data_IF_641350154079
#
_entry.id   IF_641350154079
#
_cell.length_a   1.000
_cell.length_b   1.000
_cell.length_c   1.000
_cell.angle_alpha   90.00
_cell.angle_beta   90.00
_cell.angle_gamma   90.00
#
_symmetry.space_group_name_H-M   'P 1'
#
loop_
_entity.id
_entity.type
_entity.pdbx_description
1 polymer ?
#
# COMPACT_ATOMS: atom_id res chain seq x y z
N UNK A 1 9.29 7.04 -5.49
CA UNK A 1 9.64 5.74 -4.76
C UNK A 1 8.60 4.84 -4.28
N UNK A 2 9.28 3.62 -5.09
CA UNK A 2 8.17 2.23 -4.60
C UNK A 2 8.90 1.55 -3.60
N UNK A 3 8.35 0.75 -2.95
CA UNK A 3 8.78 0.10 -1.84
C UNK A 3 9.11 -1.54 -1.89
N UNK A 4 10.52 -2.12 -1.65
CA UNK A 4 10.23 -3.37 -1.72
C UNK A 4 9.74 -4.29 -0.64
N UNK A 5 9.36 -5.67 -0.73
CA UNK A 5 8.96 -6.51 0.63
C UNK A 5 10.42 -6.41 1.62
N UNK A 6 10.07 -5.81 3.01
CA UNK A 6 11.05 -6.18 3.77
C UNK A 6 11.34 -7.73 3.80
N UNK A 7 12.63 -7.90 4.33
CA UNK A 7 13.26 -8.99 4.91
C UNK A 7 14.44 -9.63 2.99
N UNK A 8 14.02 -8.66 1.79
CA UNK A 8 14.28 -9.13 1.01
C UNK A 8 16.13 -9.00 0.96
N UNK A 9 16.16 -7.85 1.32
CA UNK A 9 17.74 -7.12 1.54
C UNK A 9 17.66 -7.05 3.15
N UNK A 10 18.78 -7.32 3.70
CA UNK A 10 19.05 -6.98 5.35
C UNK A 10 18.89 -5.37 5.31
N UNK A 11 18.16 -5.04 6.28
CA UNK A 11 18.32 -3.72 6.97
C UNK A 11 19.81 -3.57 7.57
N UNK A 12 20.62 -2.01 7.32
CA UNK A 12 21.39 -2.20 8.34
C UNK A 12 21.32 -0.86 8.89
N UNK A 13 21.00 -1.19 10.50
CA UNK A 13 20.51 -0.30 11.51
C UNK A 13 21.83 0.31 11.98
N UNK A 14 22.97 0.12 11.59
CA UNK A 14 24.69 1.37 11.94
C UNK A 14 23.93 2.66 11.02
N UNK A 15 22.94 2.35 10.23
CA UNK A 15 22.83 4.06 9.48
C UNK A 15 21.68 4.30 10.03
N UNK A 16 21.18 5.40 9.43
CA UNK A 16 19.42 6.03 10.05
C UNK A 16 18.50 5.19 9.62
N UNK A 17 17.89 4.61 9.90
CA UNK A 17 16.58 4.30 9.81
C UNK A 17 15.17 4.44 10.41
N UNK A 18 14.32 5.02 9.46
CA UNK A 18 12.52 5.47 10.29
C UNK A 18 12.09 4.36 9.62
N UNK A 19 10.72 4.32 10.51
CA UNK A 19 9.42 3.92 10.58
C UNK A 19 8.39 4.43 10.29
N UNK A 20 7.29 4.61 9.41
CA UNK A 20 6.02 4.85 9.23
C UNK A 20 4.82 3.86 9.35
N UNK A 21 3.87 4.20 9.60
CA UNK A 21 2.44 3.57 9.68
C UNK A 21 2.49 3.73 7.92
N UNK A 22 1.85 2.01 7.75
CA UNK A 22 1.47 1.65 6.27
C UNK A 22 0.10 2.36 5.94
N UNK A 23 0.05 3.43 5.02
CA UNK A 23 -1.68 3.64 5.09
C UNK A 23 -1.93 2.70 3.91
N UNK A 24 -3.38 2.14 4.09
CA UNK A 24 -3.97 1.68 2.98
C UNK A 24 -5.27 2.62 2.65
N UNK A 25 -4.54 3.11 1.54
CA UNK A 25 -5.04 4.50 0.86
C UNK A 25 -4.78 4.63 -1.21
N UNK A 26 -4.93 5.40 -1.11
CA UNK A 26 -4.47 5.70 -2.95
C UNK A 26 -3.47 6.83 -3.08
N UNK A 27 -2.05 6.19 -3.09
CA UNK A 27 -1.04 7.54 -3.77
C UNK A 27 -1.14 8.23 -4.65
N UNK A 28 -1.15 9.78 -3.85
CA UNK A 28 -1.36 10.74 -4.92
C UNK A 28 0.19 11.72 -4.85
N UNK A 29 0.25 12.23 -5.97
CA UNK A 29 1.07 13.78 -6.19
C UNK A 29 0.63 14.38 -6.35
N UNK A 30 0.68 15.52 -5.27
CA UNK A 30 0.44 16.60 -5.37
C UNK A 30 1.41 17.96 -5.93
N UNK A 31 1.02 18.68 -7.19
CA UNK A 31 2.19 20.01 -7.53
C UNK A 31 1.24 21.01 -7.84
N UNK A 32 1.61 21.73 -8.28
CA UNK A 32 0.89 23.25 -8.59
C UNK A 32 -0.13 22.93 -9.45
N UNK A 33 -0.45 22.08 -10.91
CA UNK A 33 -1.20 21.38 -11.58
C UNK A 33 -2.14 20.70 -11.19
N UNK A 34 -2.04 20.56 -10.00
CA UNK A 34 -3.70 19.48 -9.17
C UNK A 34 -3.07 18.11 -8.74
N UNK A 35 -3.48 17.51 -8.53
CA UNK A 35 -3.57 15.59 -7.83
C UNK A 35 -3.06 14.70 -8.82
N UNK A 36 -2.12 13.57 -9.07
CA UNK A 36 -1.94 13.00 -9.51
C UNK A 36 -1.96 11.22 -8.94
N UNK A 37 -2.23 10.59 -9.34
CA UNK A 37 -1.57 9.32 -9.73
C UNK A 37 -0.58 8.97 -9.80
N UNK A 38 0.27 7.96 -9.70
CA UNK A 38 1.92 7.53 -9.96
C UNK A 38 2.13 7.32 -11.44
N UNK A 39 0.91 7.13 -12.32
CA UNK A 39 1.06 7.33 -13.68
C UNK A 39 0.14 8.29 -14.74
N UNK A 40 0.52 9.36 -13.97
CA UNK A 40 0.40 10.56 -14.27
C UNK A 40 -1.20 10.55 -14.21
N UNK A 41 -2.37 9.88 -13.96
CA UNK A 41 -3.57 9.80 -13.73
C UNK A 41 -4.29 11.13 -13.04
N UNK A 42 -4.97 11.90 -13.41
CA UNK A 42 -5.56 13.13 -12.38
C UNK A 42 -6.49 12.52 -11.62
N UNK A 43 -6.99 13.12 -9.91
CA UNK A 43 -7.32 12.72 -9.17
C UNK A 43 -8.53 14.39 -9.61
N UNK A 44 -9.67 13.94 -9.87
CA UNK A 44 -10.98 15.31 -9.81
C UNK A 44 -11.67 15.82 -8.98
N UNK A 45 -11.55 14.63 -7.97
CA UNK A 45 -12.22 14.52 -6.55
C UNK A 45 -11.58 14.64 -5.38
N UNK A 46 -10.57 15.91 -5.61
CA UNK A 46 -9.79 16.41 -4.42
C UNK A 46 -9.55 17.65 -4.35
N UNK A 47 -10.28 18.13 -4.76
CA UNK A 47 -10.18 19.78 -4.93
C UNK A 47 -9.93 20.61 -3.91
N UNK A 48 -10.71 20.12 -2.73
CA UNK A 48 -10.20 20.71 -1.52
C UNK A 48 -9.14 20.73 -0.52
N UNK A 49 -8.47 19.72 -1.22
CA UNK A 49 -6.83 20.11 -1.29
C UNK A 49 -5.99 20.22 -1.67
N UNK A 50 -6.10 20.66 -3.25
CA UNK A 50 -6.10 21.76 -4.06
C UNK A 50 -5.77 22.39 -3.55
N UNK A 51 -7.01 23.17 -3.38
CA UNK A 51 -7.15 24.75 -2.54
C UNK A 51 -6.71 25.12 -1.46
N UNK A 52 -6.36 24.15 -0.26
CA UNK A 52 -5.35 24.29 0.67
C UNK A 52 -3.89 24.49 0.00
N UNK A 53 -3.85 23.61 -0.60
CA UNK A 53 -2.01 23.49 -0.87
C UNK A 53 -2.10 24.51 -2.09
N UNK A 54 -2.67 25.57 -2.47
CA UNK A 54 -2.70 26.62 -3.52
C UNK A 54 -1.51 27.63 -2.65
N UNK A 55 -1.12 27.83 -1.70
CA UNK A 55 -0.72 28.86 -1.32
C UNK A 55 0.54 28.44 -1.25
N UNK A 56 0.78 27.42 -0.35
CA UNK A 56 2.46 26.49 -1.03
C UNK A 56 3.12 26.43 -1.83
N UNK A 57 1.96 26.20 -2.92
CA UNK A 57 2.43 25.84 -4.47
C UNK A 57 2.97 27.49 -5.24
N UNK A 58 2.49 28.85 -4.01
CA UNK A 58 2.70 29.99 -4.76
C UNK A 58 3.78 30.22 -4.80
N UNK A 59 4.16 29.88 -3.30
CA UNK A 59 6.14 29.93 -2.83
C UNK A 59 7.17 29.07 -3.46
N UNK A 60 6.46 27.62 -3.41
CA UNK A 60 7.41 26.29 -3.80
C UNK A 60 6.72 25.96 -5.00
N UNK A 61 6.54 26.61 -6.57
CA UNK A 61 6.05 26.38 -7.59
C UNK A 61 6.37 25.02 -8.21
N UNK A 62 7.73 24.22 -8.27
CA UNK A 62 8.44 23.21 -8.50
C UNK A 62 8.10 21.56 -7.80
N UNK A 63 7.74 22.20 -6.18
CA UNK A 63 7.95 21.37 -5.23
C UNK A 63 6.77 20.00 -6.00
N UNK A 64 6.61 18.55 -5.77
CA UNK A 64 5.69 17.61 -6.41
C UNK A 64 5.70 17.00 -4.50
N UNK A 65 4.49 16.78 -4.13
CA UNK A 65 4.64 16.39 -2.33
C UNK A 65 4.18 14.65 -2.77
N UNK A 66 4.59 14.15 -2.29
CA UNK A 66 4.20 12.26 -2.05
C UNK A 66 3.73 12.50 -1.11
N UNK A 67 2.29 11.52 -0.63
CA UNK A 67 1.67 11.28 0.16
C UNK A 67 0.29 10.50 -0.54
N UNK A 68 -0.47 10.07 0.36
CA UNK A 68 -1.35 8.62 0.51
C UNK A 68 -2.88 9.37 0.69
N UNK A 69 -3.79 9.40 -0.18
CA UNK A 69 -5.30 9.93 0.14
C UNK A 69 -6.05 8.94 0.81
N UNK A 70 -6.36 9.08 1.89
CA UNK A 70 -6.14 8.40 3.67
C UNK A 70 -7.06 9.16 4.66
N UNK A 71 -8.18 7.86 5.03
CA UNK A 71 -8.57 8.70 6.52
C UNK A 71 -8.76 7.17 6.94
N UNK A 72 -8.05 7.61 8.42
CA UNK A 72 -8.32 6.36 9.25
C UNK A 72 -9.31 6.33 10.06
N UNK A 73 -10.32 6.77 9.83
CA UNK A 73 -12.03 6.73 10.59
C UNK A 73 -12.73 5.62 9.34
N UNK A 74 -11.88 5.43 8.08
CA UNK A 74 -12.15 4.64 7.02
C UNK A 74 -11.48 3.52 6.97
N UNK A 75 -10.62 3.15 7.77
CA UNK A 75 -9.40 2.35 7.86
C UNK A 75 -9.87 0.53 7.36
N UNK A 76 -10.78 0.22 7.98
CA UNK A 76 -11.93 -1.22 7.40
C UNK A 76 -12.91 -0.66 6.14
N UNK A 77 -12.55 0.20 5.36
CA UNK A 77 -13.73 0.73 4.17
C UNK A 77 -12.66 1.58 3.09
N UNK A 78 -11.52 0.62 2.92
CA UNK A 78 -10.95 0.80 1.49
C UNK A 78 -11.55 1.46 0.19
N UNK A 79 -12.61 0.51 0.09
CA UNK A 79 -13.24 0.78 -1.39
C UNK A 79 -14.08 2.25 -1.38
N UNK A 80 -14.40 2.75 -0.09
CA UNK A 80 -14.98 4.11 0.01
C UNK A 80 -14.24 5.01 -0.33
N UNK A 81 -12.87 4.87 0.35
CA UNK A 81 -11.54 5.89 -0.47
C UNK A 81 -10.97 6.06 -1.90
N UNK A 82 -11.19 4.55 -2.18
CA UNK A 82 -11.11 4.35 -3.94
C UNK A 82 -12.13 4.84 -4.56
N UNK A 83 -13.33 4.72 -4.19
CA UNK A 83 -14.67 5.17 -5.14
C UNK A 83 -14.51 6.56 -5.10
N UNK A 84 -14.29 7.64 -3.91
CA UNK A 84 -14.38 8.81 -4.04
C UNK A 84 -13.34 9.41 -5.00
N UNK A 85 -11.83 8.94 -4.65
CA UNK A 85 -11.22 9.43 -4.93
C UNK A 85 -10.69 9.05 -6.69
N UNK A 86 -11.12 8.05 -7.20
CA UNK A 86 -11.08 7.79 -8.38
C UNK A 86 -12.03 8.05 -9.32
N UNK A 87 -12.95 9.19 -8.80
CA UNK A 87 -14.36 9.62 -9.61
C UNK A 87 -14.05 10.78 -10.71
N UNK A 88 -14.04 10.22 -11.94
CA UNK A 88 -13.52 11.21 -12.88
C UNK A 88 -14.52 12.46 -13.66
N UNK A 89 -15.71 12.57 -13.55
CA UNK A 89 -16.84 13.18 -13.08
C UNK A 89 -17.63 13.52 -12.24
N UNK A 90 -17.08 13.89 -10.61
CA UNK A 90 -17.59 14.05 -9.39
C UNK A 90 -18.91 15.10 -9.83
N UNK A 91 -20.19 14.81 -9.09
CA UNK A 91 -20.83 16.02 -9.02
C UNK A 91 -20.62 16.53 -7.41
N UNK A 92 -21.97 17.44 -7.39
CA UNK A 92 -21.11 18.49 -5.95
C UNK A 92 -21.58 17.56 -5.08
N UNK A 93 -22.51 16.89 -4.43
CA UNK A 93 -22.34 15.74 -3.67
C UNK A 93 -21.44 14.92 -3.30
N UNK A 94 -20.92 14.33 -4.38
CA UNK A 94 -19.35 13.99 -4.36
C UNK A 94 -18.17 14.49 -4.06
N UNK A 95 -18.19 16.14 -4.34
CA UNK A 95 -17.14 16.79 -3.76
C UNK A 95 -17.54 16.96 -2.44
N UNK A 96 -18.89 17.10 -2.05
CA UNK A 96 -19.00 17.60 -0.78
C UNK A 96 -18.76 16.18 0.70
N UNK A 97 -18.78 15.02 -0.10
CA UNK A 97 -18.32 13.90 0.40
C UNK A 97 -17.33 13.70 0.40
N UNK A 98 -16.08 13.62 -0.66
CA UNK A 98 -14.97 13.85 -0.34
C UNK A 98 -14.50 14.32 0.18
N UNK A 99 -14.83 15.76 0.42
CA UNK A 99 -14.17 17.27 1.46
C UNK A 99 -14.45 16.61 3.25
N UNK A 100 -15.57 15.71 2.80
CA UNK A 100 -15.56 15.73 4.27
C UNK A 100 -15.02 13.81 5.17
N UNK A 101 -14.09 13.49 4.02
CA UNK A 101 -14.00 11.88 4.02
C UNK A 101 -12.02 11.89 3.41
N UNK A 102 -11.80 12.38 2.80
CA UNK A 102 -10.82 12.20 1.88
C UNK A 102 -9.46 13.40 2.69
N UNK A 103 -8.40 12.87 2.73
CA UNK A 103 -7.41 13.49 3.67
C UNK A 103 -6.30 13.07 3.05
N UNK A 104 -5.19 13.84 2.95
CA UNK A 104 -3.48 13.77 2.47
C UNK A 104 -2.91 13.59 3.43
N UNK A 105 -2.17 12.53 3.66
CA UNK A 105 -1.02 12.38 4.53
C UNK A 105 -0.07 12.06 3.56
N UNK A 106 0.98 13.46 3.90
CA UNK A 106 1.85 13.73 3.33
C UNK A 106 3.12 13.15 4.06
N UNK A 107 3.70 12.04 3.30
CA UNK A 107 5.19 11.06 3.83
C UNK A 107 6.97 12.01 3.33
N UNK A 108 6.62 12.32 1.61
CA UNK A 108 8.05 12.52 1.38
C UNK A 108 7.41 13.93 0.11
N UNK A 109 8.99 14.63 -0.19
CA UNK A 109 8.62 15.10 -1.28
C UNK A 109 9.52 14.82 -2.28
N UNK A 110 9.30 15.56 -3.37
CA UNK A 110 10.42 15.08 -4.62
C UNK A 110 10.53 17.13 -5.06
N UNK A 111 11.71 16.84 -4.83
CA UNK A 111 12.88 18.46 -5.01
C UNK A 111 13.67 18.37 -6.67
N UNK A 112 13.46 19.03 -7.40
CA UNK A 112 14.75 19.51 -8.65
C UNK A 112 15.97 18.99 -8.15
N UNK A 113 16.82 19.02 -7.56
CA UNK A 113 17.87 18.65 -6.95
C UNK A 113 18.00 17.46 -6.72
N UNK A 114 17.00 16.37 -5.76
CA UNK A 114 16.71 15.43 -6.08
C UNK A 114 18.18 15.10 -4.99
N UNK A 115 18.84 15.72 -4.02
CA UNK A 115 20.20 15.21 -3.35
C UNK A 115 19.56 15.44 -1.76
N UNK A 116 18.52 15.29 -1.02
CA UNK A 116 17.88 16.24 -0.14
C UNK A 116 17.87 14.72 0.61
N UNK A 117 18.65 14.25 1.57
CA UNK A 117 18.18 12.86 2.48
C UNK A 117 16.71 13.19 2.83
N UNK A 118 16.46 11.95 3.17
CA UNK A 118 15.11 11.70 3.80
C UNK A 118 14.56 12.24 4.85
N UNK A 119 15.98 12.24 6.04
CA UNK A 119 15.38 12.98 7.38
C UNK A 119 15.34 14.55 7.14
N UNK A 120 15.97 14.97 6.01
CA UNK A 120 15.99 16.40 5.82
C UNK A 120 14.64 17.40 5.50
N UNK A 121 14.50 16.09 4.35
CA UNK A 121 12.76 16.18 3.75
C UNK A 121 11.87 15.91 4.54
N UNK A 122 11.94 15.42 5.47
CA UNK A 122 10.79 15.04 6.06
C UNK A 122 10.74 16.30 7.49
N UNK A 123 11.83 16.94 7.82
CA UNK A 123 11.70 17.91 8.50
C UNK A 123 10.99 19.13 8.37
N UNK A 124 11.67 19.18 6.48
CA UNK A 124 11.03 20.85 5.66
C UNK A 124 9.36 20.34 5.38
N UNK A 125 8.90 19.17 5.64
CA UNK A 125 7.30 18.71 5.61
C UNK A 125 7.09 19.36 6.83
N UNK A 126 7.56 19.35 7.63
CA UNK A 126 6.86 19.83 8.98
C UNK A 126 7.07 21.47 9.19
N UNK A 127 7.91 22.02 8.78
CA UNK A 127 8.30 23.77 8.41
C UNK A 127 7.34 24.04 7.34
N UNK A 128 7.01 23.70 6.37
CA UNK A 128 6.13 23.63 5.53
C UNK A 128 4.46 23.79 6.23
N UNK A 129 4.23 22.30 7.09
CA UNK A 129 3.08 22.52 7.42
C UNK A 129 2.84 23.34 8.76
N UNK A 130 3.95 23.71 9.48
CA UNK A 130 3.77 24.96 10.39
C UNK A 130 3.53 25.87 10.28
N UNK A 131 4.41 26.46 8.76
CA UNK A 131 4.45 27.95 8.31
C UNK A 131 2.90 28.31 7.34
N UNK A 132 2.02 27.38 6.46
CA UNK A 132 1.77 27.35 5.55
C UNK A 132 0.02 26.48 5.93
N UNK A 133 -0.13 25.93 6.82
CA UNK A 133 -1.17 25.67 7.82
C UNK A 133 -1.11 25.90 9.50
N UNK A 134 -1.19 27.15 9.42
CA UNK A 134 -1.30 27.41 11.20
C UNK A 134 -2.52 27.25 12.08
N UNK A 135 -2.80 26.38 12.49
CA UNK A 135 -4.19 26.34 13.67
C UNK A 135 -5.11 26.22 12.35
N UNK A 136 -5.88 26.14 11.13
CA UNK A 136 -6.71 26.66 10.58
C UNK A 136 -7.86 24.78 10.74
N UNK A 137 -8.67 25.50 11.23
CA UNK A 137 -9.79 24.31 11.98
C UNK A 137 -10.65 24.47 10.48
N UNK A 138 -10.69 23.43 9.93
CA UNK A 138 -10.44 22.23 9.35
C UNK A 138 -9.55 22.13 8.35
N UNK A 139 -8.52 21.40 8.52
CA UNK A 139 -7.62 21.50 7.28
C UNK A 139 -7.63 19.67 7.53
N UNK A 140 -7.11 19.29 5.70
CA UNK A 140 -7.24 18.06 5.25
C UNK A 140 -5.80 17.38 5.07
N UNK A 141 -5.06 18.22 5.07
CA UNK A 141 -3.35 17.84 5.46
C UNK A 141 -2.55 17.62 6.00
N UNK A 142 -2.23 16.38 6.51
CA UNK A 142 -1.28 16.04 7.68
C UNK A 142 0.16 15.28 7.38
N UNK A 143 0.77 15.52 7.87
CA UNK A 143 2.39 14.54 8.04
C UNK A 143 1.97 13.29 8.40
N UNK A 144 2.76 12.39 8.14
CA UNK A 144 2.76 11.08 8.59
C UNK A 144 4.07 11.24 9.76
N UNK A 145 3.85 10.40 10.70
CA UNK A 145 4.38 10.69 11.85
C UNK A 145 5.73 9.51 11.13
N UNK A 146 6.79 9.56 11.40
CA UNK A 146 8.18 9.61 11.15
C UNK A 146 8.50 9.17 12.57
N UNK A 147 9.40 7.62 12.88
CA UNK A 147 10.14 7.60 13.84
C UNK A 147 11.41 6.71 13.74
N UNK A 148 12.61 7.33 14.28
CA UNK A 148 13.74 6.20 14.20
C UNK A 148 13.70 5.71 14.99
N UNK A 149 14.61 4.34 14.25
CA UNK A 149 14.87 3.27 14.47
C UNK A 149 16.17 2.79 14.43
N UNK A 150 16.43 1.97 15.29
CA UNK A 150 17.85 1.79 15.48
C UNK A 150 18.55 0.09 16.21
N UNK A 151 17.19 -0.56 16.00
CA UNK A 151 17.26 -2.26 15.58
C UNK A 151 15.79 -2.76 15.09
N UNK A 152 16.09 -3.96 14.47
CA UNK A 152 15.20 -4.84 14.53
C UNK A 152 13.92 -4.85 15.79
N UNK A 153 13.62 -5.21 16.44
CA UNK A 153 13.32 -5.11 17.46
C UNK A 153 12.10 -4.09 17.85
N UNK A 154 13.40 -2.70 17.74
CA UNK A 154 12.45 -1.54 18.01
C UNK A 154 11.39 -1.62 16.73
N UNK A 155 11.63 -1.84 15.51
CA UNK A 155 10.80 -1.89 14.22
C UNK A 155 9.79 -2.61 14.20
N UNK A 156 10.13 -4.13 14.58
CA UNK A 156 9.13 -4.82 15.35
C UNK A 156 7.51 -4.55 16.08
N UNK A 157 8.36 -3.82 17.40
CA UNK A 157 7.52 -3.57 18.15
C UNK A 157 6.78 -1.95 17.36
N UNK A 158 7.10 -1.61 16.60
CA UNK A 158 6.51 -0.37 16.33
C UNK A 158 5.31 -0.96 15.36
N UNK A 159 6.12 -1.86 14.64
CA UNK A 159 5.24 -2.39 13.25
C UNK A 159 3.80 -3.05 14.21
N UNK A 160 3.75 -3.79 15.30
CA UNK A 160 2.85 -4.30 16.08
C UNK A 160 1.63 -3.24 16.73
N UNK A 161 3.02 -2.09 17.39
CA UNK A 161 1.84 -1.12 17.36
C UNK A 161 1.10 0.09 16.33
N UNK A 162 1.79 -0.46 15.14
CA UNK A 162 0.88 -0.10 13.65
C UNK A 162 -0.13 -0.77 13.16
N UNK A 163 -0.09 -2.27 13.30
CA UNK A 163 -1.29 -3.14 13.13
C UNK A 163 -2.02 -2.97 14.72
N UNK A 164 -1.81 -3.21 15.56
CA UNK A 164 -2.83 -2.65 16.68
C UNK A 164 -3.32 -1.37 16.49
N UNK A 165 -2.97 -0.43 15.58
CA UNK A 165 -3.70 0.69 15.51
C UNK A 165 -4.55 0.61 14.48
N UNK A 166 -4.51 -0.52 14.09
CA UNK A 166 -5.61 -0.34 12.35
C UNK A 166 -4.69 -0.40 10.96
N UNK A 167 -3.47 0.50 10.89
CA UNK A 167 -2.90 0.28 9.83
C UNK A 167 -2.61 -0.89 8.88
N UNK A 168 -2.37 -0.80 7.97
CA UNK A 168 -2.21 -2.27 7.24
C UNK A 168 -0.69 -2.70 7.34
N UNK A 169 0.70 -1.70 8.20
CA UNK A 169 1.65 -2.52 8.48
C UNK A 169 2.31 -1.21 8.64
N UNK A 170 3.46 -0.98 8.31
CA UNK A 170 4.79 -0.33 8.26
C UNK A 170 5.52 0.07 6.75
N UNK A 171 5.97 1.19 6.91
CA UNK A 171 6.89 1.60 5.80
C UNK A 171 8.04 1.66 6.71
N UNK A 172 9.47 0.69 6.12
CA UNK A 172 10.77 1.17 6.71
C UNK A 172 11.64 2.43 5.03
N UNK A 173 11.89 3.43 6.09
CA UNK A 173 12.94 3.83 5.30
C UNK A 173 14.19 4.19 5.37
N UNK A 174 15.63 4.21 4.84
CA UNK A 174 16.45 4.41 5.09
C UNK A 174 16.67 5.78 4.63
N UNK A 175 17.77 6.70 5.45
CA UNK A 175 17.87 7.90 5.30
C UNK A 175 18.82 8.17 4.48
N UNK A 176 18.11 7.75 2.57
CA UNK A 176 18.49 8.13 1.15
C UNK A 176 17.89 9.29 0.83
N UNK A 177 18.62 9.84 -0.55
CA UNK A 177 17.60 10.51 -1.80
C UNK A 177 16.21 9.93 -1.78
N UNK A 178 15.65 10.41 -2.80
CA UNK A 178 14.07 10.34 -3.02
C UNK A 178 15.12 9.49 -4.56
N UNK A 179 14.42 8.09 -4.76
CA UNK A 179 14.49 7.69 -5.91
C UNK A 179 13.15 7.48 -6.96
N UNK A 180 13.10 7.79 -8.14
CA UNK A 180 11.84 8.07 -8.70
C UNK A 180 11.59 6.20 -9.45
N UNK A 181 11.76 5.37 -8.68
CA UNK A 181 12.05 4.07 -9.20
C UNK A 181 11.64 3.03 -7.72
N UNK A 182 11.66 1.82 -7.87
CA UNK A 182 11.52 0.64 -6.96
C UNK A 182 13.27 0.82 -6.18
N UNK A 183 13.15 0.85 -5.21
CA UNK A 183 14.09 0.96 -4.13
C UNK A 183 14.09 0.28 -2.52
N UNK A 184 15.26 -0.34 -2.62
CA UNK A 184 15.29 -0.55 -1.15
C UNK A 184 15.78 -0.12 -0.11
N UNK A 185 15.71 1.39 -0.58
CA UNK A 185 15.56 2.75 0.58
C UNK A 185 14.25 2.71 1.16
N UNK A 186 13.53 2.11 0.37
CA UNK A 186 11.89 2.25 1.17
C UNK A 186 11.56 0.41 0.93
N UNK A 187 11.21 -0.11 2.38
CA UNK A 187 10.53 -1.65 2.38
C UNK A 187 9.84 -1.87 3.13
N UNK A 188 8.69 -2.13 2.54
CA UNK A 188 7.15 -2.56 3.27
C UNK A 188 7.30 -3.98 4.38
N UNK A 189 7.12 -3.88 5.64
CA UNK A 189 6.71 -4.39 6.52
C UNK A 189 5.49 -4.73 6.61
N UNK A 190 5.20 -5.77 6.14
CA UNK A 190 3.72 -6.29 6.14
C UNK A 190 3.54 -7.99 6.60
N UNK A 191 2.56 -8.18 7.37
CA UNK A 191 2.48 -9.31 7.78
C UNK A 191 1.12 -10.20 7.12
N UNK A 192 1.79 -11.54 6.54
CA UNK A 192 0.23 -12.41 5.88
C UNK A 192 0.29 -13.28 7.00
N UNK A 193 -1.23 -13.91 7.02
CA UNK A 193 -1.32 -14.93 7.76
C UNK A 193 -1.30 -16.02 7.36
N UNK A 194 -1.13 -17.10 7.82
CA UNK A 194 -0.94 -18.53 7.09
C UNK A 194 -2.72 -18.87 7.19
N UNK A 195 -3.68 -19.59 6.17
CA UNK A 195 -4.53 -20.10 6.52
C UNK A 195 -5.15 -21.76 5.65
N UNK A 196 -5.97 -22.33 6.01
CA UNK A 196 -5.91 -23.75 5.31
C UNK A 196 -7.08 -23.42 4.59
N UNK A 197 -7.52 -24.54 3.37
CA UNK A 197 -8.94 -24.52 2.74
C UNK A 197 -8.71 -25.62 1.50
N UNK A 198 -9.60 -25.57 1.02
CA UNK A 198 -9.68 -27.48 0.46
C UNK A 198 -9.88 -26.58 -1.33
N UNK A 199 -8.97 -27.13 -1.74
CA UNK A 199 -8.56 -26.69 -3.32
C UNK A 199 -10.14 -27.08 -3.98
N UNK A 200 -10.94 -26.72 -4.55
CA UNK A 200 -12.47 -27.12 -5.57
C UNK A 200 -12.13 -26.92 -6.70
N UNK A 201 -11.63 -26.18 -7.40
CA UNK A 201 -10.73 -26.21 -8.87
C UNK A 201 -9.86 -25.48 -9.18
N UNK A 202 -9.76 -24.84 -10.45
CA UNK A 202 -8.64 -24.04 -10.77
C UNK A 202 -8.96 -23.44 -12.22
N UNK A 203 -8.08 -22.52 -12.59
CA UNK A 203 -8.72 -21.62 -13.63
C UNK A 203 -7.08 -21.38 -14.27
N UNK A 204 -7.42 -22.25 -15.80
CA UNK A 204 -5.90 -21.73 -16.77
C UNK A 204 -5.75 -19.86 -16.65
N UNK A 205 -4.04 -19.87 -16.98
CA UNK A 205 -3.35 -18.61 -16.89
C UNK A 205 -3.84 -18.46 -18.19
N UNK A 206 -3.94 -16.82 -18.19
CA UNK A 206 -4.04 -15.99 -19.84
C UNK A 206 -2.72 -15.62 -20.22
N UNK A 207 -3.11 -15.23 -22.03
CA UNK A 207 -1.77 -14.77 -22.73
C UNK A 207 -0.85 -15.22 -22.18
N UNK A 208 0.39 -14.82 -21.59
CA UNK A 208 1.76 -15.47 -21.43
C UNK A 208 1.52 -16.75 -20.31
N UNK A 209 0.90 -16.53 -19.59
CA UNK A 209 0.69 -17.52 -19.06
C UNK A 209 -0.48 -18.74 -19.26
N UNK A 210 -0.98 -19.21 -20.26
CA UNK A 210 -1.44 -19.99 -21.01
C UNK A 210 -0.61 -21.02 -21.13
N UNK A 211 -1.31 -22.24 -20.98
CA UNK A 211 -0.92 -23.51 -20.85
C UNK A 211 -0.30 -23.48 -19.08
N UNK A 212 -0.68 -22.48 -18.06
CA UNK A 212 -0.15 -22.87 -16.98
C UNK A 212 -1.59 -22.78 -16.13
N UNK A 213 -0.99 -23.21 -14.25
CA UNK A 213 -2.13 -22.54 -13.63
C UNK A 213 -2.31 -21.44 -13.33
N UNK A 214 -3.08 -20.73 -13.75
CA UNK A 214 -3.91 -19.31 -13.03
C UNK A 214 -3.98 -19.21 -11.47
N UNK A 215 -5.23 -19.83 -11.29
CA UNK A 215 -5.39 -19.43 -9.88
C UNK A 215 -5.68 -20.77 -9.73
N UNK A 216 -5.64 -21.45 -8.56
CA UNK A 216 -6.61 -22.33 -7.66
C UNK A 216 -7.83 -21.88 -7.15
N UNK A 217 -9.84 -21.91 -7.49
CA UNK A 217 -10.41 -21.96 -6.89
C UNK A 217 -10.50 -23.07 -5.35
N UNK A 218 -10.62 -22.35 -4.07
CA UNK A 218 -10.71 -22.89 -3.18
C UNK A 218 -11.45 -22.19 -2.00
N UNK A 219 -12.13 -22.91 -1.06
CA UNK A 219 -13.28 -23.22 0.00
C UNK A 219 -12.82 -23.38 1.20
N UNK A 220 -12.48 -22.20 2.11
CA UNK A 220 -12.38 -22.54 3.32
C UNK A 220 -13.27 -22.84 4.12
N UNK A 221 -13.16 -23.80 5.46
CA UNK A 221 -13.88 -24.38 6.64
C UNK A 221 -15.87 -23.52 7.01
N UNK A 222 -15.49 -22.15 6.24
CA UNK A 222 -16.88 -21.50 6.52
C UNK A 222 -17.54 -21.36 5.04
N UNK A 223 -17.00 -22.60 4.48
CA UNK A 223 -18.18 -22.14 2.78
C UNK A 223 -17.53 -21.51 2.11
N UNK A 224 -16.04 -20.10 2.59
CA UNK A 224 -16.32 -19.00 1.11
C UNK A 224 -15.16 -19.29 0.26
N UNK A 225 -15.65 -19.28 -1.01
CA UNK A 225 -15.08 -19.51 -2.18
C UNK A 225 -14.31 -18.71 -2.56
N UNK A 226 -13.06 -18.35 -2.61
CA UNK A 226 -12.20 -17.27 -3.28
C UNK A 226 -10.92 -18.11 -4.12
N UNK A 227 -10.47 -17.05 -5.22
CA UNK A 227 -9.65 -17.44 -6.00
C UNK A 227 -7.98 -17.47 -5.51
N UNK A 228 -7.79 -18.13 -5.74
CA UNK A 228 -6.08 -18.47 -4.77
C UNK A 228 -4.67 -18.33 -6.04
N UNK A 229 -4.35 -17.50 -6.52
CA UNK A 229 -3.18 -17.58 -7.44
C UNK A 229 -1.75 -18.49 -6.49
N UNK A 230 -1.15 -18.95 -7.74
CA UNK A 230 0.03 -19.23 -6.76
C UNK A 230 1.07 -17.84 -6.14
N UNK A 231 1.61 -18.61 -5.15
CA UNK A 231 2.54 -17.87 -4.56
C UNK A 231 3.81 -17.22 -5.22
N UNK A 232 4.90 -16.67 -4.49
CA UNK A 232 6.13 -16.68 -4.66
C UNK A 232 7.17 -17.43 -4.73
N UNK A 233 8.02 -18.45 -5.74
CA UNK A 233 8.87 -19.49 -5.81
C UNK A 233 8.05 -20.28 -6.88
N UNK A 234 6.96 -20.01 -7.54
CA UNK A 234 6.78 -21.05 -8.93
C UNK A 234 7.40 -20.87 -10.01
N UNK A 235 7.78 -21.56 -10.60
CA UNK A 235 8.59 -20.91 -12.18
C UNK A 235 7.15 -21.29 -13.04
N UNK A 236 7.74 -21.18 -13.70
CA UNK A 236 6.18 -20.98 -15.29
C UNK A 236 6.40 -22.37 -15.74
N UNK A 237 7.44 -23.51 -15.28
CA UNK A 237 7.26 -24.94 -15.26
C UNK A 237 6.54 -25.95 -14.12
N UNK A 238 6.80 -25.02 -12.86
CA UNK A 238 6.00 -25.60 -11.98
C UNK A 238 4.60 -25.62 -12.27
N UNK A 239 4.35 -24.31 -12.70
CA UNK A 239 2.81 -24.11 -13.06
C UNK A 239 2.18 -25.00 -14.18
N UNK A 240 3.01 -25.33 -14.91
CA UNK A 240 2.62 -26.23 -16.20
C UNK A 240 2.33 -27.58 -15.67
N UNK A 241 3.29 -28.10 -14.59
CA UNK A 241 3.23 -29.76 -14.50
C UNK A 241 2.23 -29.42 -13.35
N UNK A 242 1.49 -28.48 -12.48
CA UNK A 242 0.55 -28.43 -11.67
C UNK A 242 -1.03 -28.70 -12.50
N UNK A 243 -0.82 -27.51 -13.69
CA UNK A 243 -1.90 -27.72 -14.24
C UNK A 243 -1.87 -29.21 -15.11
N UNK A 244 -1.55 -29.27 -15.68
CA UNK A 244 -1.00 -31.13 -16.14
C UNK A 244 -1.44 -31.93 -15.33
N UNK A 245 -1.23 -32.44 -14.00
CA UNK A 245 -1.62 -33.18 -12.95
C UNK A 245 -2.95 -32.46 -12.02
N UNK A 246 -3.64 -31.44 -12.65
CA UNK A 246 -4.85 -31.13 -11.52
C UNK A 246 -5.70 -31.76 -10.43
N UNK A 247 -5.80 -32.80 -11.20
CA UNK A 247 -6.51 -33.99 -10.48
C UNK A 247 -6.40 -34.37 -8.98
N UNK A 248 -4.78 -33.89 -8.95
CA UNK A 248 -4.05 -34.30 -7.84
C UNK A 248 -3.80 -33.64 -6.98
N UNK A 249 -4.67 -32.81 -6.96
CA UNK A 249 -4.79 -31.10 -6.50
C UNK A 249 -5.57 -31.36 -6.04
N UNK A 250 -7.14 -31.18 -6.58
CA UNK A 250 -8.48 -31.09 -6.49
C UNK A 250 -8.78 -32.14 -5.01
N UNK A 251 -9.88 -31.23 -4.13
CA UNK A 251 -9.89 -32.01 -3.09
C UNK A 251 -9.22 -31.94 -2.21
N UNK A 252 -7.87 -31.52 -2.35
CA UNK A 252 -6.73 -31.86 -1.07
C UNK A 252 -6.95 -30.00 0.22
N UNK A 253 -6.40 -30.42 1.35
CA UNK A 253 -6.15 -29.01 2.10
C UNK A 253 -5.21 -28.80 1.54
N UNK A 254 -4.75 -27.26 1.54
CA UNK A 254 -3.89 -25.98 1.08
C UNK A 254 -3.56 -25.07 2.13
N UNK A 255 -2.19 -24.88 2.15
CA UNK A 255 -2.40 -23.62 3.07
C UNK A 255 -1.83 -22.81 1.79
N UNK A 256 -2.13 -21.31 2.36
CA UNK A 256 -2.38 -20.26 1.55
C UNK A 256 -2.25 -18.70 2.92
N UNK A 257 -1.41 -17.79 1.97
CA UNK A 257 -1.28 -16.68 2.86
C UNK A 257 -2.14 -15.95 2.22
N UNK A 258 -2.46 -14.86 3.43
CA UNK A 258 -3.67 -14.01 2.68
C UNK A 258 -2.91 -12.75 3.76
N UNK A 259 -4.00 -11.35 3.29
CA UNK A 259 -3.24 -10.02 4.13
C UNK A 259 -4.55 -10.31 4.78
N UNK A 260 -6.16 -9.92 4.55
CA UNK A 260 -6.89 -9.83 5.51
C UNK A 260 -8.14 -10.39 4.85
N UNK A 261 -9.60 -10.27 5.72
CA UNK A 261 -10.47 -10.21 5.32
C UNK A 261 -10.89 -9.00 4.53
N UNK A 262 -12.12 -9.12 2.98
CA UNK A 262 -12.78 -8.13 2.67
C UNK A 262 -14.06 -8.19 3.56
N UNK A 263 -14.72 -6.65 3.11
CA UNK A 263 -16.18 -6.51 3.57
C UNK A 263 -16.87 -7.80 3.32
N UNK A 264 -16.58 -8.60 2.13
CA UNK A 264 -17.87 -9.59 1.95
C UNK A 264 -16.95 -10.61 1.84
N UNK A 265 -16.19 -10.70 3.39
CA UNK A 265 -15.65 -11.82 4.11
C UNK A 265 -14.72 -13.00 3.26
N UNK A 266 -14.07 -12.15 2.26
CA UNK A 266 -13.61 -12.98 1.41
C UNK A 266 -11.79 -13.05 1.10
N UNK A 267 -11.00 -13.15 1.13
CA UNK A 267 -9.75 -13.04 1.33
C UNK A 267 -9.17 -12.26 0.27
N UNK A 268 -7.96 -10.92 1.32
CA UNK A 268 -7.46 -10.07 -0.10
C UNK A 268 -6.18 -10.63 0.07
N UNK A 269 -5.56 -10.20 -1.17
CA UNK A 269 -4.39 -10.78 -2.05
C UNK A 269 -4.18 -12.45 -1.45
N UNK A 270 -4.83 -13.37 -1.79
CA UNK A 270 -4.52 -14.88 -1.32
C UNK A 270 -3.88 -15.38 -2.40
N UNK A 271 -2.58 -16.00 -1.56
CA UNK A 271 -1.69 -16.76 -2.19
C UNK A 271 -1.40 -18.09 -1.83
N UNK A 272 -1.64 -19.18 -3.00
CA UNK A 272 -1.63 -20.45 -2.59
C UNK A 272 0.49 -21.05 -2.29
N UNK A 273 0.44 -21.70 -0.87
CA UNK A 273 1.46 -21.41 -0.62
C UNK A 273 2.28 -23.47 -0.83
N UNK A 274 1.50 -24.30 -0.35
CA UNK A 274 1.64 -25.58 -0.43
C UNK A 274 0.26 -26.88 -0.32
N UNK A 275 0.31 -27.28 -0.49
CA UNK A 275 -0.92 -28.96 -0.36
C UNK A 275 -0.15 -29.19 1.10
N UNK A 276 -1.61 -29.13 1.88
CA UNK A 276 -1.20 -30.33 3.30
C UNK A 276 -0.94 -31.72 3.49
N UNK A 277 0.28 -32.50 3.53
CA UNK A 277 0.31 -33.82 3.47
C UNK A 277 -0.29 -33.96 5.28
N UNK A 278 -1.43 -34.31 5.14
CA UNK A 278 -1.40 -34.55 6.23
C UNK A 278 -0.77 -36.79 6.43
N UNK A 279 0.27 -36.97 7.21
CA UNK A 279 0.32 -38.12 7.35
C UNK A 279 0.07 -38.71 8.46
#
# INVERSE_FOLDING_TARGET
MLAYKAGIKPIDFSEQVYIQPKLDGVRCLFTKDGAFSRTGKQFMNVKHIENELQPLFSDYPNLILDGELYNHALKNDFEKIISLVRKQKPTDDDRLEAKSLVQFHWYDIIDDDNDILFIDRSKFIHELLRDFFPYADPHHVFPLVTIRVDSLDKARAIHDANLGGGFEGSIIRLNKVYECKRSYNLQKFKDFSDKEATIIGHVEGKGKRAGTLGKFIMRDEAGIEFGCPPGKGFTHNDLRVILENINHYIGKAATFTYFERTKANSYRHPQFKAIRNYE
#
